data_IF_995575239886
#
_entry.id   IF_995575239886
#
_cell.length_a   1.000
_cell.length_b   1.000
_cell.length_c   1.000
_cell.angle_alpha   90.00
_cell.angle_beta   90.00
_cell.angle_gamma   90.00
#
_symmetry.space_group_name_H-M   'P 1'
#
loop_
_entity.id
_entity.type
_entity.pdbx_description
1 polymer ?
#
# COMPACT_ATOMS: atom_id res chain seq x y z
N UNK A 1 -33.37 -2.30 -15.07
CA UNK A 1 -32.23 -2.00 -14.21
C UNK A 1 -31.17 -2.45 -15.68
N UNK A 2 -30.42 -1.68 -16.01
CA UNK A 2 -29.28 -1.91 -17.00
C UNK A 2 -28.15 -1.30 -17.49
N UNK A 3 -27.07 -2.16 -17.08
CA UNK A 3 -25.78 -2.04 -16.46
C UNK A 3 -24.97 -1.18 -17.80
N UNK A 4 -24.24 -0.56 -16.77
CA UNK A 4 -23.17 0.66 -17.38
C UNK A 4 -22.13 -0.10 -17.86
N UNK A 5 -21.89 -0.23 -19.53
CA UNK A 5 -20.64 -1.12 -20.58
C UNK A 5 -19.40 -0.28 -19.98
N UNK A 6 -18.71 -1.39 -19.53
CA UNK A 6 -17.37 -1.22 -19.27
C UNK A 6 -16.75 -0.52 -17.76
N UNK A 7 -16.74 -1.05 -16.42
CA UNK A 7 -16.68 -1.26 -15.74
C UNK A 7 -15.07 -2.19 -15.96
N UNK A 8 -14.04 -1.87 -17.04
CA UNK A 8 -12.94 -2.61 -16.76
C UNK A 8 -12.09 -2.46 -15.44
N UNK A 9 -12.16 -3.92 -14.92
CA UNK A 9 -11.46 -4.01 -13.31
C UNK A 9 -9.89 -3.30 -13.58
N UNK A 10 -9.75 -2.03 -13.20
CA UNK A 10 -8.47 -1.42 -13.27
C UNK A 10 -6.94 -2.40 -12.93
N UNK A 11 -7.38 -3.37 -12.04
CA UNK A 11 -6.34 -4.46 -11.64
C UNK A 11 -6.92 -5.78 -12.03
N UNK A 12 -6.63 -6.06 -13.22
CA UNK A 12 -7.24 -7.63 -13.32
C UNK A 12 -6.70 -8.49 -12.73
N UNK A 13 -7.28 -9.28 -12.16
CA UNK A 13 -6.75 -10.20 -10.85
C UNK A 13 -6.20 -9.63 -9.54
N UNK A 14 -7.54 -8.79 -9.31
CA UNK A 14 -7.05 -7.74 -7.93
C UNK A 14 -8.65 -8.62 -7.27
N UNK A 15 -8.42 -9.70 -6.01
CA UNK A 15 -9.99 -10.02 -5.58
C UNK A 15 -10.34 -8.31 -4.67
N UNK A 16 -11.94 -7.99 -4.82
CA UNK A 16 -12.00 -6.92 -4.56
C UNK A 16 -11.67 -5.48 -4.91
N UNK A 17 -12.31 -4.67 -4.47
CA UNK A 17 -12.25 -3.15 -5.25
C UNK A 17 -11.12 -2.25 -4.69
N UNK A 18 -10.57 -3.13 -3.97
CA UNK A 18 -9.23 -2.16 -3.07
C UNK A 18 -9.12 -1.27 -2.47
N UNK A 19 -10.24 -1.10 -1.82
CA UNK A 19 -10.78 -0.97 -0.47
C UNK A 19 -11.09 -1.11 0.57
N UNK A 20 -11.40 -2.96 0.78
CA UNK A 20 -11.52 -3.75 1.75
C UNK A 20 -10.05 -3.67 2.08
N UNK A 21 -10.01 -4.35 3.60
CA UNK A 21 -8.97 -4.59 4.26
C UNK A 21 -8.61 -5.53 3.81
N UNK A 22 -7.10 -5.95 3.35
CA UNK A 22 -6.64 -7.73 3.42
C UNK A 22 -6.45 -8.22 4.43
N UNK A 23 -7.41 -9.04 4.96
CA UNK A 23 -7.47 -9.22 6.43
C UNK A 23 -7.23 -11.06 6.17
N UNK A 24 -5.82 -11.50 5.78
CA UNK A 24 -5.34 -12.49 6.02
C UNK A 24 -5.81 -13.76 7.16
N UNK A 25 -6.23 -13.09 8.22
CA UNK A 25 -6.17 -13.88 9.81
C UNK A 25 -4.82 -14.04 10.10
N UNK A 26 -3.27 -13.88 9.57
CA UNK A 26 -2.37 -13.90 9.72
C UNK A 26 -1.62 -13.30 10.62
N UNK A 27 -1.18 -13.52 11.51
CA UNK A 27 -0.81 -12.57 12.85
C UNK A 27 0.81 -12.33 12.12
N UNK A 28 1.08 -10.70 11.84
CA UNK A 28 2.06 -10.16 11.59
C UNK A 28 3.55 -11.04 12.61
N UNK A 29 4.84 -10.61 12.37
CA UNK A 29 5.55 -10.93 12.73
C UNK A 29 6.38 -9.46 13.04
N UNK A 30 5.99 -9.04 14.36
CA UNK A 30 6.49 -7.75 14.65
C UNK A 30 7.84 -7.77 14.59
N UNK A 31 8.68 -8.67 14.66
CA UNK A 31 10.25 -8.38 14.74
C UNK A 31 10.89 -8.53 13.27
N UNK A 32 10.12 -8.85 12.52
CA UNK A 32 10.52 -8.50 10.96
C UNK A 32 10.23 -6.49 10.18
N UNK A 33 9.33 -6.24 11.46
CA UNK A 33 9.40 -4.74 11.22
C UNK A 33 10.74 -4.24 11.19
N UNK A 34 10.61 -3.23 9.83
CA UNK A 34 11.64 -1.80 9.42
C UNK A 34 12.04 -1.08 11.06
N UNK A 35 13.33 -0.94 11.75
CA UNK A 35 13.89 -0.18 12.60
C UNK A 35 13.57 1.18 12.28
N UNK A 36 13.57 1.71 13.39
CA UNK A 36 13.70 3.80 13.27
C UNK A 36 15.06 4.19 12.67
N UNK A 37 16.50 3.04 12.74
CA UNK A 37 17.31 3.61 11.75
C UNK A 37 17.24 3.38 10.94
N UNK A 38 16.56 1.83 10.02
CA UNK A 38 16.16 1.34 8.60
C UNK A 38 15.47 2.91 7.98
N UNK A 39 14.36 3.47 8.54
CA UNK A 39 13.63 4.77 8.12
C UNK A 39 14.77 5.47 8.05
N UNK A 40 14.94 5.92 9.03
CA UNK A 40 16.18 7.35 9.18
C UNK A 40 17.31 7.14 8.29
N UNK A 41 17.78 6.42 8.07
CA UNK A 41 18.97 5.97 6.79
C UNK A 41 18.00 5.91 5.37
N UNK A 42 16.82 5.53 5.21
CA UNK A 42 16.19 5.69 4.08
C UNK A 42 15.94 7.38 3.75
N UNK A 43 15.32 8.11 4.64
CA UNK A 43 14.83 9.45 4.51
C UNK A 43 15.90 10.66 4.52
N UNK A 44 16.79 9.85 5.60
CA UNK A 44 17.87 11.26 5.51
C UNK A 44 19.19 11.61 4.26
N UNK A 45 18.94 10.26 3.32
CA UNK A 45 20.02 10.82 2.12
C UNK A 45 19.50 11.87 1.01
N UNK A 46 18.12 11.28 0.83
CA UNK A 46 17.62 12.28 -0.57
C UNK A 46 17.49 13.59 -0.09
N UNK A 47 17.57 14.73 -1.10
CA UNK A 47 17.26 16.05 -0.56
C UNK A 47 16.18 16.10 -1.02
N UNK A 48 15.92 15.09 -1.68
CA UNK A 48 14.63 15.53 -3.00
C UNK A 48 13.46 14.97 -1.95
N UNK A 49 13.41 14.31 -0.88
CA UNK A 49 11.89 13.96 0.01
C UNK A 49 11.76 14.97 0.89
N UNK A 50 12.15 16.05 0.49
CA UNK A 50 11.94 17.31 1.80
C UNK A 50 10.10 17.67 1.09
N UNK A 51 9.01 17.42 1.97
CA UNK A 51 7.57 18.18 1.40
C UNK A 51 8.11 19.39 1.43
N UNK A 52 7.63 20.05 -0.06
CA UNK A 52 7.11 21.57 -0.12
C UNK A 52 6.10 21.92 1.64
N UNK A 53 6.66 22.47 1.95
CA UNK A 53 5.53 23.39 2.98
C UNK A 53 4.44 24.31 2.60
#
# INVERSE_FOLDING_TARGET
>A
MAEDPKKTDPHPGMMGDGTEEQNLNQPGDPSKRITEEEVDDAFTKDPKIVPKK
#
